data_IF_198598771175
#
_entry.id   IF_198598771175
#
_cell.length_a   1.000
_cell.length_b   1.000
_cell.length_c   1.000
_cell.angle_alpha   90.00
_cell.angle_beta   90.00
_cell.angle_gamma   90.00
#
_symmetry.space_group_name_H-M   'P 1'
#
loop_
_entity.id
_entity.type
_entity.pdbx_description
1 polymer ?
#
# COMPACT_ATOMS: atom_id res chain seq x y z
N UNK A 1 -6.37 18.04 -14.69
CA UNK A 1 -6.79 18.50 -13.09
C UNK A 1 -6.83 17.54 -12.19
N UNK A 2 -6.96 16.35 -12.71
CA UNK A 2 -7.18 14.74 -11.35
C UNK A 2 -5.34 15.46 -10.41
N UNK A 3 -4.35 15.09 -11.15
CA UNK A 3 -3.07 15.08 -10.83
C UNK A 3 -2.79 16.67 -9.92
N UNK A 4 -3.53 17.64 -10.81
CA UNK A 4 -3.10 18.84 -9.88
C UNK A 4 -3.75 18.93 -8.15
N UNK A 5 -4.90 18.18 -8.59
CA UNK A 5 -5.47 17.94 -6.70
C UNK A 5 -5.04 17.22 -6.32
N UNK A 6 -4.58 16.23 -6.97
CA UNK A 6 -3.66 15.18 -5.81
C UNK A 6 -2.36 15.61 -5.55
N UNK A 7 -1.89 16.89 -6.53
CA UNK A 7 -0.42 17.28 -5.96
C UNK A 7 -0.62 18.74 -4.48
N UNK A 8 -1.94 19.50 -5.19
CA UNK A 8 -2.71 20.10 -4.07
C UNK A 8 -2.52 19.45 -2.53
N UNK A 9 -3.51 18.51 -2.29
CA UNK A 9 -3.66 17.50 -1.39
C UNK A 9 -2.33 16.99 -0.88
N UNK A 10 -1.57 16.34 -2.01
CA UNK A 10 -0.15 16.15 -1.05
C UNK A 10 0.80 17.01 0.14
N UNK A 11 0.54 18.82 -0.48
CA UNK A 11 0.95 19.60 0.06
C UNK A 11 -0.04 19.94 1.43
N UNK A 12 -0.59 19.50 1.73
CA UNK A 12 -1.28 19.17 3.24
C UNK A 12 -0.88 18.15 3.96
N UNK A 13 -0.28 18.58 5.47
CA UNK A 13 0.12 17.30 6.11
C UNK A 13 -0.88 16.57 6.69
N UNK A 14 -1.01 15.00 6.32
CA UNK A 14 -2.24 14.17 7.03
C UNK A 14 -2.94 14.12 8.04
N UNK A 15 -1.80 14.77 9.38
CA UNK A 15 -2.78 14.63 10.43
C UNK A 15 -3.41 16.22 10.48
N UNK A 16 -3.05 17.92 9.78
CA UNK A 16 -3.78 18.76 9.64
C UNK A 16 -4.95 18.73 9.21
N UNK A 17 -4.75 17.87 8.05
CA UNK A 17 -6.52 17.05 7.09
C UNK A 17 -6.94 16.56 7.87
N UNK A 18 -6.98 14.96 8.80
CA UNK A 18 -7.29 14.90 10.01
C UNK A 18 -8.19 15.67 10.96
N UNK A 19 -7.13 16.61 11.45
CA UNK A 19 -7.65 17.70 12.23
C UNK A 19 -9.53 18.41 11.77
N UNK A 20 -8.52 19.19 10.58
CA UNK A 20 -10.02 19.79 9.96
C UNK A 20 -11.20 19.30 9.82
N UNK A 21 -11.07 18.16 9.28
CA UNK A 21 -11.85 17.24 8.73
C UNK A 21 -13.30 16.72 10.18
N UNK A 22 -12.60 16.21 11.36
CA UNK A 22 -13.16 16.19 12.43
C UNK A 22 -13.61 17.43 13.21
N UNK A 23 -12.83 18.50 13.39
CA UNK A 23 -13.29 19.68 13.60
C UNK A 23 -14.38 19.86 13.08
N UNK A 24 -15.34 19.62 11.79
CA UNK A 24 -16.50 20.14 11.12
C UNK A 24 -17.20 19.41 11.07
N UNK A 25 -17.08 17.72 11.26
CA UNK A 25 -17.86 16.26 10.91
C UNK A 25 -18.07 16.35 12.40
N UNK A 26 -17.06 16.27 13.36
CA UNK A 26 -16.85 15.12 14.94
C UNK A 26 -16.23 14.14 14.63
N UNK A 27 -15.81 13.89 16.04
CA UNK A 27 -15.02 12.42 16.12
C UNK A 27 -16.10 11.49 16.07
N UNK A 28 -16.02 10.21 15.32
CA UNK A 28 -16.38 8.97 15.07
C UNK A 28 -16.62 8.30 13.68
N UNK A 29 -16.68 6.91 13.59
CA UNK A 29 -16.26 5.60 12.21
C UNK A 29 -16.60 6.29 11.33
N UNK A 30 -17.77 7.00 10.99
CA UNK A 30 -17.98 7.72 9.45
C UNK A 30 -17.20 8.59 9.56
N UNK A 31 -16.91 9.78 10.01
CA UNK A 31 -15.84 10.93 10.04
C UNK A 31 -14.21 9.84 9.73
N UNK A 32 -14.08 8.78 10.11
CA UNK A 32 -12.13 7.97 9.94
C UNK A 32 -12.65 7.25 9.16
N UNK A 33 -13.66 7.00 8.18
CA UNK A 33 -14.09 6.40 6.93
C UNK A 33 -13.79 7.54 5.80
N UNK A 34 -14.26 8.96 5.90
CA UNK A 34 -14.17 9.86 5.12
C UNK A 34 -12.73 9.88 4.55
N UNK A 35 -12.21 10.75 5.95
CA UNK A 35 -10.95 11.46 6.18
C UNK A 35 -9.95 10.44 5.36
N UNK A 36 -9.52 8.83 5.96
CA UNK A 36 -8.93 8.08 5.73
C UNK A 36 -9.22 7.58 3.79
N UNK A 37 -10.15 7.76 3.50
CA UNK A 37 -10.25 7.27 1.96
C UNK A 37 -9.57 8.89 0.87
N UNK A 38 -10.19 10.36 1.89
CA UNK A 38 -10.05 11.24 1.34
C UNK A 38 -8.59 11.46 1.08
N UNK A 39 -7.77 10.83 2.00
CA UNK A 39 -6.19 10.84 2.18
C UNK A 39 -5.97 10.26 1.52
N UNK A 40 -6.26 8.69 1.09
CA UNK A 40 -5.60 7.47 0.44
C UNK A 40 -5.95 7.52 -1.02
N UNK A 41 -6.74 7.59 -1.45
CA UNK A 41 -7.32 8.04 -3.06
C UNK A 41 -6.05 8.38 -4.10
N UNK A 42 -5.72 9.71 -3.64
CA UNK A 42 -4.11 10.06 -3.98
C UNK A 42 -2.95 8.89 -4.15
N UNK A 43 -3.10 7.99 -3.43
CA UNK A 43 -1.66 7.01 -3.67
C UNK A 43 -2.43 5.84 -5.06
N UNK A 44 -3.48 5.45 -4.88
CA UNK A 44 -3.87 4.93 -5.82
C UNK A 44 -4.47 5.51 -7.05
N UNK A 45 -4.90 6.81 -7.19
CA UNK A 45 -4.89 7.68 -8.65
C UNK A 45 -3.50 7.29 -8.91
N UNK A 46 -2.28 7.93 -8.54
CA UNK A 46 -0.80 7.85 -8.72
C UNK A 46 -0.68 6.37 -9.43
N UNK A 47 -0.78 5.39 -8.62
CA UNK A 47 -0.31 3.84 -9.37
C UNK A 47 -1.63 3.63 -10.41
N UNK A 48 -2.54 3.53 -10.26
CA UNK A 48 -3.39 3.54 -11.47
C UNK A 48 -2.53 4.38 -12.63
N UNK A 49 -2.60 5.62 -12.45
CA UNK A 49 -2.09 6.54 -13.59
C UNK A 49 -0.59 5.77 -14.44
N UNK A 50 0.28 5.67 -13.57
CA UNK A 50 1.87 4.92 -13.67
C UNK A 50 1.53 4.02 -14.55
N UNK A 51 0.40 2.46 -14.04
CA UNK A 51 0.41 1.38 -14.73
C UNK A 51 0.19 1.85 -16.18
N UNK A 52 -1.34 2.25 -16.05
CA UNK A 52 -2.24 2.41 -17.12
C UNK A 52 -1.11 3.40 -18.18
N UNK A 53 -0.64 4.40 -18.22
CA UNK A 53 0.19 4.75 -18.73
C UNK A 53 1.81 4.23 -19.39
N UNK A 54 1.98 3.32 -18.85
CA UNK A 54 3.27 1.83 -18.66
C UNK A 54 2.29 1.15 -20.30
N UNK A 55 1.43 0.30 -20.08
CA UNK A 55 0.49 -0.61 -20.47
C UNK A 55 0.31 0.23 -21.88
N UNK A 56 -0.56 1.16 -21.77
CA UNK A 56 -0.81 1.94 -22.99
C UNK A 56 0.33 2.06 -23.99
N UNK A 57 1.81 1.89 -23.43
CA UNK A 57 2.58 2.15 -24.52
C UNK A 57 3.16 0.64 -24.96
N UNK A 58 2.67 -0.28 -24.87
CA UNK A 58 3.00 -1.65 -25.10
C UNK A 58 2.78 -2.22 -26.47
N UNK A 59 3.33 -2.52 -27.15
CA UNK A 59 2.96 -2.95 -28.86
C UNK A 59 1.72 -3.74 -29.17
N UNK A 60 0.96 -4.77 -27.91
CA UNK A 60 0.05 -5.39 -28.06
C UNK A 60 -1.20 -4.25 -27.92
N UNK A 61 -1.46 -3.52 -27.10
CA UNK A 61 -2.31 -2.23 -27.13
C UNK A 61 -2.62 -1.19 -28.21
N UNK A 62 -1.18 -1.01 -28.57
CA UNK A 62 -0.83 -0.59 -29.61
C UNK A 62 -1.49 -1.00 -31.03
N UNK A 63 -1.29 -2.76 -31.29
CA UNK A 63 -1.76 -3.25 -32.24
C UNK A 63 -3.41 -3.20 -32.81
N UNK A 64 -3.88 -3.51 -30.70
CA UNK A 64 -5.41 -3.65 -30.75
C UNK A 64 -5.84 -2.08 -31.12
N UNK A 65 -5.62 -1.16 -30.78
CA UNK A 65 -5.84 -0.02 -31.10
C UNK A 65 -5.69 0.04 -32.68
N UNK A 66 -4.52 -0.16 -33.18
CA UNK A 66 -4.96 0.04 -34.67
C UNK A 66 -5.96 -0.54 -35.22
N UNK A 67 -5.97 -1.96 -34.95
CA UNK A 67 -7.40 -2.90 -35.36
C UNK A 67 -8.99 -2.12 -35.39
N UNK A 68 -9.24 -0.91 -34.50
CA UNK A 68 -9.90 -0.59 -34.67
C UNK A 68 -10.83 -0.59 -32.70
N UNK A 69 -10.19 -1.28 -31.81
CA UNK A 69 -10.73 -1.84 -30.60
C UNK A 69 -11.43 -0.50 -29.75
N UNK A 70 -12.62 -0.86 -29.58
CA UNK A 70 -12.85 0.68 -28.72
C UNK A 70 -12.51 0.84 -27.91
N UNK A 71 -12.32 1.82 -27.12
CA UNK A 71 -11.25 2.27 -26.23
C UNK A 71 -12.02 1.59 -24.44
N UNK A 72 -13.32 1.57 -24.23
CA UNK A 72 -13.76 0.66 -22.89
C UNK A 72 -13.24 -0.55 -23.24
N UNK A 73 -12.94 -1.48 -24.36
CA UNK A 73 -12.54 -2.58 -24.75
C UNK A 73 -11.12 -2.66 -24.09
N UNK A 74 -10.29 -2.14 -24.60
CA UNK A 74 -8.73 -1.81 -24.41
C UNK A 74 -8.73 -1.99 -22.87
N UNK A 75 -9.21 -0.82 -22.18
CA UNK A 75 -9.69 -0.83 -20.68
C UNK A 75 -10.01 -2.20 -20.38
N UNK A 76 -11.11 -2.59 -20.44
CA UNK A 76 -11.35 -3.93 -19.84
C UNK A 76 -10.58 -5.07 -19.88
N UNK A 77 -9.97 -5.24 -20.95
CA UNK A 77 -9.47 -6.52 -21.96
C UNK A 77 -7.71 -6.52 -21.48
N UNK A 78 -7.42 -5.09 -21.56
CA UNK A 78 -6.18 -5.46 -21.79
C UNK A 78 -5.34 -4.35 -20.53
N UNK A 79 -5.89 -3.30 -20.18
CA UNK A 79 -5.13 -2.98 -19.13
C UNK A 79 -6.00 -3.01 -17.65
N UNK A 80 -7.18 -3.38 -17.36
CA UNK A 80 -7.82 -3.89 -15.83
C UNK A 80 -6.91 -5.14 -15.52
N UNK A 81 -6.77 -6.35 -16.32
CA UNK A 81 -5.94 -7.33 -16.01
C UNK A 81 -4.58 -7.07 -15.43
N UNK A 82 -3.91 -6.15 -16.01
CA UNK A 82 -2.75 -5.83 -15.46
C UNK A 82 -2.87 -4.67 -14.35
N UNK A 83 -3.53 -4.17 -13.50
CA UNK A 83 -3.69 -3.42 -12.82
C UNK A 83 -4.33 -4.17 -11.44
N UNK A 84 -4.75 -5.50 -11.60
CA UNK A 84 -5.39 -5.95 -10.36
C UNK A 84 -4.63 -7.06 -9.53
N UNK A 85 -2.89 -6.87 -10.27
CA UNK A 85 -1.84 -7.75 -9.45
C UNK A 85 -1.23 -6.83 -8.28
N UNK A 86 -1.10 -5.38 -8.74
CA UNK A 86 -0.50 -3.95 -8.41
C UNK A 86 -1.10 -3.60 -7.70
N UNK A 87 -2.55 -3.26 -7.84
CA UNK A 87 -3.22 -2.84 -6.77
C UNK A 87 -4.25 -3.69 -5.55
N UNK A 88 -3.78 -5.11 -5.84
CA UNK A 88 -4.13 -5.76 -4.78
C UNK A 88 -3.10 -5.80 -3.37
N UNK A 89 -1.49 -5.91 -4.12
CA UNK A 89 -0.40 -5.77 -3.43
C UNK A 89 -0.82 -4.48 -2.60
N UNK A 90 -0.36 -3.62 -3.59
CA UNK A 90 -1.46 -1.93 -2.93
C UNK A 90 -2.21 -1.87 -1.91
N UNK A 91 -3.05 -2.63 -1.82
CA UNK A 91 -4.08 -2.11 -1.10
C UNK A 91 -4.21 -3.08 0.19
N UNK A 92 -3.72 -4.16 0.15
CA UNK A 92 -2.88 -5.01 1.29
C UNK A 92 -1.75 -3.97 2.06
N UNK A 93 -0.83 -3.32 1.21
CA UNK A 93 0.18 -2.61 2.20
C UNK A 93 -0.79 -1.32 2.64
N UNK A 94 -1.49 -0.71 2.16
CA UNK A 94 -2.23 0.99 2.48
C UNK A 94 -2.85 0.09 3.90
N UNK A 95 -4.00 -1.07 3.66
CA UNK A 95 -4.93 -1.14 4.50
C UNK A 95 -3.59 -0.98 6.29
N UNK A 96 -2.49 -1.45 5.83
CA UNK A 96 -1.53 -1.49 6.94
C UNK A 96 -1.40 -0.11 7.51
N UNK A 97 -1.18 0.50 6.41
CA UNK A 97 -1.08 2.18 6.83
C UNK A 97 -2.73 2.64 8.07
N UNK A 98 -3.86 2.46 7.33
CA UNK A 98 -4.86 2.64 7.60
C UNK A 98 -4.86 2.09 9.24
N UNK A 99 -4.61 1.02 9.24
CA UNK A 99 -4.79 0.46 11.03
C UNK A 99 -4.19 1.15 11.55
N UNK A 100 -2.79 1.67 11.31
CA UNK A 100 -1.84 2.31 11.80
C UNK A 100 -2.47 3.82 12.60
N UNK A 101 -3.11 4.40 11.28
CA UNK A 101 -3.45 5.98 11.32
C UNK A 101 -5.06 5.64 12.02
N UNK A 102 -5.80 4.80 11.85
CA UNK A 102 -6.90 4.52 12.91
C UNK A 102 -6.54 4.48 14.39
N UNK A 103 -5.45 3.46 14.48
CA UNK A 103 -5.15 3.86 15.32
C UNK A 103 -4.41 4.91 16.66
N UNK A 104 -3.77 5.75 15.70
CA UNK A 104 -3.28 7.30 16.01
C UNK A 104 -4.12 8.01 16.06
N UNK A 105 -5.71 8.11 15.57
CA UNK A 105 -6.59 9.31 15.81
C UNK A 105 -7.43 8.81 16.93
N UNK A 106 -7.71 7.13 16.97
CA UNK A 106 -8.07 6.35 18.30
C UNK A 106 -7.29 7.59 19.30
N UNK A 107 -6.16 6.85 19.41
CA UNK A 107 -5.28 7.28 20.47
C UNK A 107 -5.41 9.34 20.90
N UNK A 108 -5.28 9.88 19.98
CA UNK A 108 -5.81 11.52 20.03
C UNK A 108 -7.12 11.77 20.17
N UNK A 109 -8.49 10.77 20.42
CA UNK A 109 -9.71 10.47 20.70
C UNK A 109 -10.44 11.34 19.84
N UNK A 110 -9.77 11.30 18.78
CA UNK A 110 -10.60 11.93 17.35
C UNK A 110 -11.62 10.47 16.35
N UNK A 111 -11.09 9.61 17.10
CA UNK A 111 -10.92 8.15 16.79
C UNK A 111 -12.67 7.73 17.06
N UNK A 112 -12.48 6.10 17.14
CA UNK A 112 -13.37 6.03 17.66
C UNK A 112 -14.04 5.67 18.67
N UNK A 113 -15.13 5.96 19.24
CA UNK A 113 -15.75 6.67 20.20
C UNK A 113 -16.98 5.09 21.07
N UNK A 114 -16.88 5.56 22.57
CA UNK A 114 -17.58 4.49 22.78
C UNK A 114 -19.16 4.32 22.73
N UNK A 115 -19.88 3.59 22.75
CA UNK A 115 -19.96 2.15 22.94
C UNK A 115 -18.76 1.29 22.48
N UNK A 116 -18.14 1.59 21.27
CA UNK A 116 -17.79 0.74 20.37
C UNK A 116 -16.11 0.83 21.39
N UNK A 117 -15.11 -0.15 20.73
CA UNK A 117 -14.10 -0.13 21.40
C UNK A 117 -13.04 -0.23 20.27
N UNK A 118 -11.69 0.16 19.61
CA UNK A 118 -11.04 -0.46 18.80
C UNK A 118 -9.31 0.14 20.40
N UNK A 119 -8.25 -0.69 19.55
CA UNK A 119 -7.29 -1.41 20.09
C UNK A 119 -6.39 0.09 20.05
N UNK A 120 -6.21 0.88 19.36
CA UNK A 120 -6.14 2.56 19.32
C UNK A 120 -6.86 3.43 20.57
N UNK A 121 -8.10 3.02 20.74
CA UNK A 121 -8.57 3.57 21.97
C UNK A 121 -8.49 2.79 23.28
N UNK A 122 -8.17 1.29 23.62
CA UNK A 122 -7.91 1.09 24.42
C UNK A 122 -6.28 1.41 25.17
N UNK A 123 -5.75 1.88 24.47
CA UNK A 123 -4.21 2.47 24.14
C UNK A 123 -4.60 3.93 24.54
N UNK A 124 -5.21 4.45 24.43
CA UNK A 124 -5.59 5.75 24.70
C UNK A 124 -6.17 6.06 26.28
N UNK A 125 -7.29 4.93 26.83
CA UNK A 125 -7.71 4.59 28.08
C UNK A 125 -6.66 4.28 29.09
N UNK A 126 -5.48 3.57 28.44
CA UNK A 126 -4.35 2.74 29.69
C UNK A 126 -3.33 3.82 29.56
N UNK A 127 -3.40 4.81 28.87
CA UNK A 127 -2.47 6.19 29.37
C UNK A 127 -2.17 6.46 30.60
N UNK A 128 -3.43 6.58 31.57
CA UNK A 128 -3.65 7.43 32.79
C UNK A 128 -2.96 6.69 33.87
N UNK A 129 -3.01 4.95 33.84
CA UNK A 129 -3.00 4.46 34.32
C UNK A 129 -1.26 3.27 34.12
N UNK A 130 -0.78 4.01 33.67
CA UNK A 130 1.04 3.46 32.93
C UNK A 130 1.52 2.25 34.34
N UNK A 131 1.70 3.98 35.68
CA UNK A 131 2.38 3.48 36.43
C UNK A 131 1.91 2.07 37.48
N UNK A 132 0.53 1.65 37.43
CA UNK A 132 -0.07 1.17 37.75
C UNK A 132 -0.53 -0.37 36.95
N UNK A 133 -0.90 0.13 35.98
CA UNK A 133 -1.73 -1.05 34.98
C UNK A 133 -1.06 -1.14 33.67
N UNK A 134 0.38 -0.76 33.44
CA UNK A 134 0.92 -0.88 32.61
C UNK A 134 0.78 -1.71 31.00
N UNK A 135 -0.13 -3.12 31.60
CA UNK A 135 -0.42 -3.95 30.65
C UNK A 135 -1.46 -3.53 29.87
N UNK A 136 -2.01 -2.56 30.43
CA UNK A 136 -3.32 -2.07 29.68
C UNK A 136 -3.09 -1.34 28.22
N UNK A 137 -1.62 -0.41 27.92
CA UNK A 137 -1.24 -0.32 27.33
C UNK A 137 -0.31 -1.17 26.09
N UNK A 138 0.30 -1.91 26.57
CA UNK A 138 1.22 -2.85 26.25
C UNK A 138 0.54 -3.75 25.52
N UNK A 139 -0.81 -4.97 25.62
CA UNK A 139 -1.26 -5.83 25.43
C UNK A 139 -2.05 -5.11 23.70
N UNK A 140 -2.71 -3.85 23.74
CA UNK A 140 -3.39 -3.58 22.80
C UNK A 140 -2.38 -3.31 21.33
N UNK A 141 -1.20 -2.43 22.33
CA UNK A 141 -0.62 -1.70 21.91
C UNK A 141 1.26 -2.84 20.73
N UNK A 142 0.71 -4.32 21.37
CA UNK A 142 1.24 -5.13 20.57
C UNK A 142 0.52 -5.84 19.77
N UNK A 143 -0.75 -6.39 20.53
CA UNK A 143 -1.82 -6.41 19.20
C UNK A 143 -1.89 -6.12 17.84
N UNK A 144 -1.73 -4.49 17.60
CA UNK A 144 -1.47 -3.59 16.63
C UNK A 144 -0.21 -3.83 15.87
N UNK A 145 0.69 -4.07 16.96
CA UNK A 145 2.43 -4.40 16.12
C UNK A 145 2.42 -5.50 15.46
N UNK A 146 1.45 -6.64 16.36
CA UNK A 146 1.86 -7.68 15.44
C UNK A 146 0.82 -7.91 14.21
N UNK A 147 -0.07 -7.42 14.52
CA UNK A 147 -1.13 -7.66 12.88
C UNK A 147 -0.61 -7.01 11.83
N UNK A 148 0.10 -5.45 12.41
CA UNK A 148 0.59 -4.69 11.17
C UNK A 148 1.65 -5.31 10.65
N UNK A 149 2.47 -6.49 11.27
CA UNK A 149 4.02 -6.98 10.92
C UNK A 149 3.41 -8.34 10.12
N UNK A 150 2.42 -9.04 10.64
CA UNK A 150 2.09 -9.71 9.86
C UNK A 150 1.30 -9.90 8.52
N UNK A 151 0.33 -8.47 8.39
CA UNK A 151 -0.29 -8.20 7.10
C UNK A 151 1.29 -7.33 6.28
N UNK A 152 2.00 -7.27 6.52
CA UNK A 152 2.72 -6.49 5.86
C UNK A 152 4.12 -7.59 5.12
N UNK A 153 4.10 -8.52 6.36
CA UNK A 153 5.08 -9.79 5.91
C UNK A 153 4.18 -10.77 4.77
N UNK A 154 2.49 -10.96 4.88
CA UNK A 154 1.63 -11.12 3.76
C UNK A 154 1.61 -10.30 2.51
N UNK A 155 1.50 -9.12 2.61
CA UNK A 155 1.78 -7.74 1.44
C UNK A 155 3.04 -8.14 0.72
N UNK A 156 4.39 -8.49 1.37
CA UNK A 156 5.48 -8.52 0.60
C UNK A 156 5.47 -9.98 0.10
N UNK A 157 5.39 -11.25 0.53
CA UNK A 157 4.67 -12.74 0.24
C UNK A 157 4.02 -12.76 -0.72
N UNK A 158 2.62 -11.41 -1.01
CA UNK A 158 1.89 -11.82 -2.11
C UNK A 158 2.94 -10.97 -3.60
N UNK A 159 3.52 -9.79 -3.15
CA UNK A 159 4.04 -8.66 -4.00
C UNK A 159 5.40 -9.81 -4.88
N UNK A 160 6.02 -10.72 -3.89
CA UNK A 160 7.26 -11.43 -4.83
C UNK A 160 6.38 -12.82 -5.32
N UNK A 161 5.22 -13.24 -5.41
CA UNK A 161 4.30 -13.75 -5.39
C UNK A 161 4.49 -13.79 -7.38
N UNK A 162 3.67 -12.48 -7.03
CA UNK A 162 2.50 -11.89 -8.22
C UNK A 162 3.41 -11.09 -9.06
N UNK A 163 4.74 -10.89 -9.13
CA UNK A 163 5.36 -10.29 -9.62
C UNK A 163 6.43 -10.62 -10.61
N UNK A 164 6.17 -10.97 -12.10
CA UNK A 164 6.74 -11.83 -12.87
C UNK A 164 8.25 -11.44 -13.54
N UNK A 165 8.65 -9.79 -13.16
CA UNK A 165 10.04 -9.63 -13.14
C UNK A 165 10.84 -9.91 -12.35
N UNK A 166 10.19 -10.46 -10.96
CA UNK A 166 11.46 -10.80 -9.70
C UNK A 166 11.61 -12.47 -10.45
N UNK A 167 10.61 -13.20 -11.13
CA UNK A 167 11.11 -14.24 -11.73
C UNK A 167 11.67 -14.22 -12.66
N UNK A 168 11.95 -13.39 -13.69
CA UNK A 168 12.61 -13.12 -14.57
C UNK A 168 14.55 -12.71 -14.12
N UNK A 169 14.43 -11.67 -12.64
CA UNK A 169 15.78 -11.07 -12.51
C UNK A 169 16.09 -12.76 -11.40
N UNK A 170 15.52 -13.57 -11.27
CA UNK A 170 15.90 -14.76 -10.16
C UNK A 170 16.65 -15.69 -11.39
N UNK A 171 15.60 -15.99 -12.40
CA UNK A 171 16.25 -16.96 -13.67
C UNK A 171 17.48 -16.25 -14.24
N UNK A 172 17.86 -15.04 -14.27
CA UNK A 172 18.66 -14.05 -14.94
C UNK A 172 20.14 -14.27 -14.01
N UNK A 173 19.97 -14.29 -12.94
CA UNK A 173 21.11 -14.77 -11.54
C UNK A 173 21.20 -16.16 -11.36
N UNK A 174 20.06 -17.10 -12.03
CA UNK A 174 20.60 -18.31 -11.51
C UNK A 174 21.26 -18.88 -12.88
N UNK A 175 21.21 -18.10 -13.74
CA UNK A 175 22.18 -18.46 -15.12
C UNK A 175 23.28 -17.90 -15.20
N UNK A 176 23.36 -17.03 -14.32
CA UNK A 176 24.61 -16.18 -14.15
C UNK A 176 25.62 -17.14 -13.76
N UNK A 177 24.82 -17.37 -12.74
CA UNK A 177 26.16 -18.34 -11.52
C UNK A 177 26.24 -19.61 -12.04
N UNK A 178 25.31 -20.33 -12.64
CA UNK A 178 25.31 -20.97 -13.57
C UNK A 178 26.98 -21.16 -14.95
N UNK A 179 26.95 -20.46 -15.32
CA UNK A 179 28.18 -19.78 -16.37
C UNK A 179 29.38 -19.72 -15.85
N UNK A 180 29.04 -18.99 -14.73
CA UNK A 180 30.53 -18.61 -13.50
C UNK A 180 30.92 -20.28 -13.54
N UNK A 181 30.10 -21.15 -12.99
CA UNK A 181 30.81 -22.31 -12.90
C UNK A 181 31.09 -23.55 -14.04
N UNK A 182 30.35 -23.09 -15.15
CA UNK A 182 31.06 -23.10 -16.11
C UNK A 182 32.33 -22.91 -17.07
N UNK A 183 32.79 -22.09 -16.64
CA UNK A 183 33.87 -21.66 -16.86
C UNK A 183 35.09 -22.36 -16.32
N UNK A 184 35.77 -22.98 -17.61
CA UNK A 184 36.87 -23.79 -16.70
C UNK A 184 38.21 -22.72 -16.02
N UNK A 185 38.75 -22.96 -15.57
CA UNK A 185 40.11 -22.35 -14.92
C UNK A 185 41.38 -22.60 -16.11
N UNK A 186 41.17 -22.44 -17.48
CA UNK A 186 42.08 -22.67 -18.10
C UNK A 186 42.47 -21.47 -18.60
N UNK A 187 43.18 -20.28 -18.21
CA UNK A 187 43.60 -19.26 -19.21
C UNK A 187 44.70 -18.35 -18.00
N UNK A 188 45.80 -19.10 -17.11
CA UNK A 188 46.60 -18.88 -16.40
C UNK A 188 47.85 -19.73 -16.66
N UNK A 189 47.75 -20.69 -17.29
CA UNK A 189 49.20 -21.56 -17.13
C UNK A 189 50.03 -21.30 -18.75
N UNK A 190 50.04 -20.32 -19.68
CA UNK A 190 50.35 -20.18 -20.37
C UNK A 190 51.11 -18.96 -20.89
N UNK A 191 52.22 -18.19 -20.04
CA UNK A 191 53.23 -17.27 -19.71
C UNK A 191 53.96 -17.58 -19.83
#
# INVERSE_FOLDING_TARGET
MIMRAVDVQVAFPGLLMILLIVSVVGPGLETIIVVLALTNWMIYARVVRGIVLSVRQTAYVEAAEMIGCKPGRVVFKHILPNLTSPLLTLGILEFTNIVLAEAAMSFLGLGIQPPATSWGLDVANGKDYIFVAWWLITFPGLCISITVLAINLFANWVRVTTDPQEREKRFARAKAVERRRQRPATTIERA
#
